data_IF_865706646053
#
_entry.id   IF_865706646053
#
_cell.length_a   1.000
_cell.length_b   1.000
_cell.length_c   1.000
_cell.angle_alpha   90.00
_cell.angle_beta   90.00
_cell.angle_gamma   90.00
#
_symmetry.space_group_name_H-M   'P 1'
#
loop_
_entity.id
_entity.type
_entity.pdbx_description
1 polymer ?
#
# COMPACT_ATOMS: atom_id res chain seq x y z
N UNK A 1 -20.63 -42.82 12.57
CA UNK A 1 -20.50 -43.35 11.32
C UNK A 1 -21.00 -41.75 10.75
N UNK A 2 -19.70 -40.69 10.59
CA UNK A 2 -19.97 -38.92 9.86
C UNK A 2 -20.48 -39.30 8.90
N UNK A 3 -21.89 -38.85 8.30
CA UNK A 3 -22.65 -39.18 6.92
C UNK A 3 -21.69 -38.56 6.20
N UNK A 4 -21.45 -39.22 4.64
CA UNK A 4 -20.88 -38.42 3.79
C UNK A 4 -21.77 -36.76 3.30
N UNK A 5 -22.67 -36.69 3.39
CA UNK A 5 -23.17 -35.41 3.08
C UNK A 5 -22.67 -34.39 3.54
N UNK A 6 -22.70 -34.76 5.15
CA UNK A 6 -22.07 -33.56 6.11
C UNK A 6 -21.07 -33.36 5.85
N UNK A 7 -19.51 -33.90 5.32
CA UNK A 7 -18.46 -33.86 4.75
C UNK A 7 -18.22 -32.51 3.28
N UNK A 8 -19.32 -33.26 2.49
CA UNK A 8 -19.75 -32.36 1.51
C UNK A 8 -19.68 -30.79 1.51
N UNK A 9 -21.27 -30.72 2.53
CA UNK A 9 -21.53 -29.37 2.69
C UNK A 9 -20.74 -29.11 3.34
N UNK A 10 -20.01 -29.21 4.21
CA UNK A 10 -18.21 -28.09 5.04
C UNK A 10 -17.50 -27.95 3.79
N UNK A 11 -16.71 -28.40 3.14
CA UNK A 11 -16.11 -28.05 2.09
C UNK A 11 -16.72 -27.39 1.17
N UNK A 12 -18.00 -27.81 0.63
CA UNK A 12 -18.71 -26.33 0.02
C UNK A 12 -18.76 -25.15 1.06
N UNK A 13 -19.27 -24.76 1.87
CA UNK A 13 -19.39 -23.70 2.83
C UNK A 13 -17.93 -23.22 2.94
N UNK A 14 -16.82 -24.18 3.12
CA UNK A 14 -15.39 -23.50 3.68
C UNK A 14 -15.07 -22.85 2.02
N UNK A 15 -14.89 -23.50 0.71
CA UNK A 15 -14.98 -23.12 -0.77
C UNK A 15 -16.02 -21.59 -0.84
N UNK A 16 -16.99 -21.49 -0.22
CA UNK A 16 -17.39 -19.93 -0.55
C UNK A 16 -16.94 -19.12 0.49
N UNK A 17 -16.78 -19.37 2.08
CA UNK A 17 -15.87 -18.34 2.70
C UNK A 17 -14.71 -17.74 2.28
N UNK A 18 -14.18 -18.98 1.47
CA UNK A 18 -12.89 -18.37 0.97
C UNK A 18 -13.05 -17.71 -0.04
N UNK A 19 -13.62 -17.95 -0.67
CA UNK A 19 -13.79 -16.41 -2.09
C UNK A 19 -14.67 -15.29 -1.39
N UNK A 20 -15.56 -15.17 -0.82
CA UNK A 20 -15.82 -14.29 0.17
C UNK A 20 -14.49 -13.46 0.67
N UNK A 21 -13.61 -13.87 1.30
CA UNK A 21 -12.52 -14.11 1.86
C UNK A 21 -11.27 -12.77 1.36
N UNK A 22 -11.16 -13.58 -0.50
CA UNK A 22 -10.58 -13.61 -1.18
C UNK A 22 -10.93 -11.52 -1.86
N UNK A 23 -12.46 -11.80 -1.76
CA UNK A 23 -12.68 -10.69 -2.30
C UNK A 23 -13.17 -9.72 -1.73
N UNK A 24 -13.05 -9.41 -0.45
CA UNK A 24 -12.72 -8.94 0.91
C UNK A 24 -11.30 -8.24 0.93
N UNK A 25 -10.57 -9.20 1.07
CA UNK A 25 -8.91 -8.96 1.28
C UNK A 25 -7.79 -8.28 -0.13
N UNK A 26 -8.56 -8.05 -1.05
CA UNK A 26 -8.29 -8.14 -2.40
C UNK A 26 -6.86 -8.97 -2.98
N UNK A 27 -7.49 -9.29 -3.77
CA UNK A 27 -6.28 -10.12 -4.67
C UNK A 27 -4.86 -9.32 -4.65
N UNK A 28 -3.91 -10.53 -4.83
CA UNK A 28 -2.22 -9.69 -4.79
C UNK A 28 -2.59 -9.26 -6.14
N UNK A 29 -3.40 -8.95 -7.67
CA UNK A 29 -4.12 -8.61 -8.26
C UNK A 29 -4.11 -7.74 -8.68
N UNK A 30 -5.25 -7.04 -7.65
CA UNK A 30 -5.61 -5.65 -6.83
C UNK A 30 -4.79 -4.69 -6.78
N UNK A 31 -3.38 -5.21 -6.27
CA UNK A 31 -2.35 -4.04 -5.72
C UNK A 31 -1.29 -3.83 -7.15
N UNK A 32 -1.94 -4.65 -8.23
CA UNK A 32 -1.09 -4.98 -9.72
C UNK A 32 -1.81 -3.74 -10.38
N UNK A 33 -3.47 -3.72 -10.44
CA UNK A 33 -4.44 -2.72 -11.51
C UNK A 33 -3.93 -1.53 -11.03
N UNK A 34 -2.92 -0.73 -10.81
CA UNK A 34 -2.92 0.67 -10.45
C UNK A 34 -1.77 1.19 -11.21
N UNK A 35 -1.29 0.80 -11.92
CA UNK A 35 -0.60 1.49 -12.99
C UNK A 35 -1.24 2.37 -13.35
N UNK A 36 -2.28 3.45 -13.43
CA UNK A 36 -2.49 4.40 -13.75
C UNK A 36 -1.58 5.48 -13.84
N UNK A 37 -0.58 5.44 -14.86
CA UNK A 37 0.26 6.68 -15.14
C UNK A 37 0.30 7.54 -14.17
N UNK A 38 1.31 7.67 -13.25
CA UNK A 38 1.37 8.78 -12.24
C UNK A 38 2.47 9.04 -12.87
N UNK A 39 1.79 10.34 -13.71
CA UNK A 39 2.69 11.59 -14.37
C UNK A 39 3.79 12.11 -13.70
N UNK A 40 3.41 11.69 -12.37
CA UNK A 40 4.12 12.35 -11.31
C UNK A 40 5.45 11.53 -10.80
N UNK A 41 5.07 10.28 -11.06
CA UNK A 41 5.86 8.91 -10.36
C UNK A 41 6.23 9.87 -8.87
N UNK A 42 4.69 9.56 -7.62
CA UNK A 42 5.28 9.60 -6.64
C UNK A 42 5.39 8.46 -5.94
N UNK A 43 4.56 6.83 -6.47
CA UNK A 43 5.20 5.69 -6.03
C UNK A 43 6.57 5.62 -6.11
N UNK A 44 7.22 5.63 -7.47
CA UNK A 44 8.64 5.56 -7.60
C UNK A 44 9.49 6.41 -6.74
N UNK A 45 9.12 7.73 -5.87
CA UNK A 45 9.45 8.52 -6.13
C UNK A 45 9.64 8.13 -4.11
N UNK A 46 8.58 7.79 -3.23
CA UNK A 46 8.66 7.61 -2.19
C UNK A 46 9.06 5.81 -2.00
N UNK A 47 9.11 5.33 -3.03
CA UNK A 47 10.02 4.09 -3.20
C UNK A 47 11.38 3.99 -2.66
N UNK A 48 11.80 4.92 -4.03
CA UNK A 48 13.45 5.75 -3.69
C UNK A 48 14.02 5.89 -2.32
N UNK A 49 12.73 7.43 -1.67
CA UNK A 49 12.91 7.62 -0.51
C UNK A 49 12.94 6.55 0.44
N UNK A 50 12.80 5.58 0.30
CA UNK A 50 12.72 4.45 1.15
C UNK A 50 13.76 4.03 1.60
N UNK A 51 14.16 3.38 -0.21
CA UNK A 51 15.55 3.01 -0.41
C UNK A 51 16.53 3.42 -0.18
N UNK A 52 16.75 4.51 0.06
CA UNK A 52 17.82 5.76 0.54
C UNK A 52 18.00 5.35 1.82
N UNK A 53 16.26 5.59 2.74
CA UNK A 53 16.41 5.46 4.21
C UNK A 53 17.32 4.08 4.63
N UNK A 54 16.74 3.18 4.51
CA UNK A 54 17.42 2.01 4.41
C UNK A 54 18.67 1.67 4.01
N UNK A 55 19.41 2.27 3.39
CA UNK A 55 20.90 2.86 2.97
C UNK A 55 21.55 3.48 3.73
N UNK A 56 20.77 4.27 4.72
CA UNK A 56 22.10 5.14 5.66
C UNK A 56 21.72 4.75 7.08
N UNK A 57 21.17 3.76 7.20
CA UNK A 57 21.21 2.61 8.06
C UNK A 57 22.19 1.52 8.39
N UNK A 58 23.09 1.46 7.18
CA UNK A 58 24.06 0.74 7.14
C UNK A 58 25.03 1.32 6.83
N UNK A 59 25.24 2.83 6.77
CA UNK A 59 26.12 3.50 7.27
C UNK A 59 27.16 3.52 8.37
N UNK A 60 28.30 2.73 8.45
CA UNK A 60 29.08 2.50 9.46
C UNK A 60 29.50 4.01 10.44
N UNK A 61 29.64 4.89 9.62
CA UNK A 61 30.02 6.28 10.30
C UNK A 61 29.27 6.81 10.96
N UNK A 62 29.09 7.08 12.16
CA UNK A 62 28.18 8.27 12.44
C UNK A 62 28.20 9.37 12.46
N UNK A 63 29.08 10.30 12.14
CA UNK A 63 28.83 11.50 11.40
C UNK A 63 28.10 11.55 9.95
N UNK A 64 29.17 10.56 9.17
CA UNK A 64 28.53 10.16 8.05
C UNK A 64 27.28 9.61 8.07
N UNK A 65 26.30 9.09 8.68
CA UNK A 65 25.23 8.95 9.32
C UNK A 65 24.06 10.09 9.41
N UNK A 66 24.52 10.77 10.43
CA UNK A 66 23.72 12.11 10.85
C UNK A 66 23.73 13.12 9.63
N UNK A 67 24.69 13.42 8.44
CA UNK A 67 24.54 14.02 7.78
C UNK A 67 23.57 13.68 6.58
N UNK A 68 23.74 12.38 6.53
CA UNK A 68 22.53 11.77 5.30
C UNK A 68 21.43 11.49 5.63
N UNK A 69 20.98 11.42 7.01
CA UNK A 69 19.64 11.68 7.92
C UNK A 69 19.45 12.98 7.88
N UNK A 70 19.83 14.26 8.22
CA UNK A 70 19.60 15.23 7.41
C UNK A 70 19.10 15.45 6.51
N UNK A 71 20.08 15.64 5.13
CA UNK A 71 19.45 15.81 3.79
C UNK A 71 18.13 14.54 3.47
N UNK A 72 18.40 13.40 4.15
CA UNK A 72 16.96 12.80 3.94
C UNK A 72 15.59 13.23 4.36
N UNK A 73 15.89 14.20 5.69
CA UNK A 73 14.81 14.54 6.03
C UNK A 73 14.53 15.56 5.33
N UNK A 74 15.12 16.62 4.66
CA UNK A 74 14.96 17.60 3.82
C UNK A 74 14.17 16.81 2.06
N UNK A 75 14.92 16.17 2.36
CA UNK A 75 13.98 15.04 1.06
C UNK A 75 12.47 14.42 1.26
N UNK A 76 12.76 14.37 2.24
CA UNK A 76 11.35 13.59 2.52
C UNK A 76 9.80 14.87 2.94
N UNK A 77 10.65 15.96 3.58
CA UNK A 77 9.65 17.25 3.90
C UNK A 77 8.98 17.70 2.66
N UNK A 78 10.44 17.99 1.79
CA UNK A 78 9.86 18.10 -0.12
C UNK A 78 8.61 17.03 -0.64
N UNK A 79 9.00 16.38 -0.35
CA UNK A 79 8.14 14.85 -0.73
C UNK A 79 6.67 15.20 0.14
N UNK A 80 6.48 15.46 1.24
CA UNK A 80 5.45 15.67 1.61
C UNK A 80 4.57 16.77 0.77
N UNK A 81 5.51 17.63 1.32
CA UNK A 81 5.12 18.90 0.73
C UNK A 81 4.08 18.43 -1.10
N UNK A 82 4.75 17.81 -1.73
CA UNK A 82 4.15 17.77 -3.04
C UNK A 82 3.01 16.61 -3.23
N UNK A 83 3.13 15.80 -2.09
CA UNK A 83 1.88 15.02 -1.92
C UNK A 83 0.55 16.03 -1.26
N UNK A 84 0.62 16.63 -0.35
CA UNK A 84 -0.24 17.68 0.06
C UNK A 84 -0.93 18.58 -1.51
N UNK A 85 0.20 19.03 -2.09
CA UNK A 85 -0.56 19.42 -3.44
C UNK A 85 -1.34 18.96 -4.31
N UNK A 86 -0.63 17.89 -4.15
CA UNK A 86 -1.91 16.52 -5.34
C UNK A 86 -3.21 16.56 -4.49
N UNK A 87 -3.07 15.72 -3.21
CA UNK A 87 -4.02 15.75 -2.65
C UNK A 87 -4.78 16.39 -2.59
N UNK A 88 -4.89 18.00 -2.36
CA UNK A 88 -5.77 19.19 -2.63
C UNK A 88 -5.95 19.63 -3.86
N UNK A 89 -5.53 18.89 -4.66
CA UNK A 89 -6.00 19.58 -6.19
C UNK A 89 -6.47 18.18 -6.74
N UNK A 90 -6.14 16.71 -6.25
CA UNK A 90 -7.37 15.61 -6.56
C UNK A 90 -8.49 15.76 -5.42
N UNK A 91 -9.39 16.79 -6.72
CA UNK A 91 -11.27 16.91 -5.66
C UNK A 91 -11.51 15.70 -5.79
N UNK A 92 -12.34 14.95 -5.21
CA UNK A 92 -12.84 13.53 -4.97
C UNK A 92 -13.43 13.23 -6.00
N UNK A 93 -12.97 12.37 -7.04
CA UNK A 93 -14.18 11.27 -7.16
C UNK A 93 -13.14 9.97 -7.00
N UNK A 94 -13.64 8.71 -6.60
CA UNK A 94 -14.47 7.46 -6.72
C UNK A 94 -14.85 6.31 -5.74
N UNK A 95 -14.67 7.41 -3.95
CA UNK A 95 -15.15 6.37 -2.99
C UNK A 95 -16.44 6.36 -2.73
N UNK A 96 -17.05 5.39 -3.12
CA UNK A 96 -18.46 4.83 -2.78
C UNK A 96 -18.37 5.12 -1.08
N UNK A 97 -19.75 6.25 -1.38
CA UNK A 97 -20.03 6.87 -0.53
C UNK A 97 -21.04 5.29 0.05
N UNK A 98 -20.85 5.06 1.45
CA UNK A 98 -21.57 3.56 2.24
C UNK A 98 -22.96 4.45 2.65
N UNK A 99 -24.00 4.28 2.36
CA UNK A 99 -25.19 4.84 3.21
C UNK A 99 -25.04 4.95 4.65
N UNK A 100 -24.95 6.10 5.37
CA UNK A 100 -25.42 5.97 6.89
C UNK A 100 -26.85 6.14 6.83
N UNK A 101 -27.37 4.97 7.13
CA UNK A 101 -28.89 5.17 8.25
C UNK A 101 -28.00 4.54 9.69
#
# INVERSE_FOLDING_TARGET
MFSTLYCITLVILTGVLLRGAFALRGGPVDYIVEDSVDELGLGSKAYNLLRKRNRIENIKDQFAQYVALVEWKEEALAFNELCETQFLNRNISNLIQLPLE
#
